data_IF_120011408450
#
_entry.id   IF_120011408450
#
_cell.length_a   1.000
_cell.length_b   1.000
_cell.length_c   1.000
_cell.angle_alpha   90.00
_cell.angle_beta   90.00
_cell.angle_gamma   90.00
#
_symmetry.space_group_name_H-M   'P 1'
#
loop_
_entity.id
_entity.type
_entity.pdbx_description
1 polymer ?
#
# COMPACT_ATOMS: atom_id res chain seq x y z
N UNK A 1 -16.04 -5.98 -2.64
CA UNK A 1 -14.64 -6.44 -2.63
C UNK A 1 -13.56 -5.24 -1.98
N UNK A 2 -12.72 -5.71 -0.92
CA UNK A 2 -12.34 -4.68 -0.35
C UNK A 2 -10.62 -4.50 -0.76
N UNK A 3 -10.55 -3.51 -0.45
CA UNK A 3 -9.12 -3.01 -1.09
C UNK A 3 -8.70 -2.07 0.10
N UNK A 4 -7.47 -2.75 0.23
CA UNK A 4 -6.50 -2.00 1.54
C UNK A 4 -5.27 -0.92 0.61
N UNK A 5 -5.40 0.43 1.70
CA UNK A 5 -4.41 1.30 1.54
C UNK A 5 -3.36 1.25 2.63
N UNK A 6 -2.67 0.98 2.73
CA UNK A 6 -1.38 1.10 3.50
C UNK A 6 -1.35 2.42 4.46
N UNK A 7 -1.57 2.28 5.13
CA UNK A 7 -2.42 3.74 6.27
C UNK A 7 -0.79 4.54 7.34
N UNK A 8 0.08 3.82 7.37
CA UNK A 8 1.23 4.33 8.12
C UNK A 8 1.85 5.57 7.77
N UNK A 9 1.95 6.22 6.79
CA UNK A 9 2.38 7.33 6.40
C UNK A 9 2.11 8.18 4.68
N UNK A 10 1.83 9.40 4.94
CA UNK A 10 1.52 9.78 3.62
C UNK A 10 -0.01 10.25 2.91
N UNK A 11 -0.05 10.60 2.00
CA UNK A 11 -1.63 10.88 1.06
C UNK A 11 -2.78 9.57 1.03
N UNK A 12 -2.98 9.80 2.33
CA UNK A 12 -3.82 8.36 2.37
C UNK A 12 -5.29 8.55 2.21
N UNK A 13 -5.57 9.78 2.59
CA UNK A 13 -7.42 10.33 2.16
C UNK A 13 -7.65 10.52 1.05
N UNK A 14 -6.30 10.65 0.41
CA UNK A 14 -6.50 11.12 -1.31
C UNK A 14 -6.69 10.07 -2.17
N UNK A 15 -5.88 8.87 -0.97
CA UNK A 15 -6.02 7.43 -2.13
C UNK A 15 -7.21 7.16 -1.90
N UNK A 16 -7.72 6.91 -0.51
CA UNK A 16 -8.77 6.50 -0.25
C UNK A 16 -9.91 6.03 -1.12
N UNK A 17 -10.00 8.56 -1.42
CA UNK A 17 -10.84 8.87 -2.32
C UNK A 17 -10.89 8.50 -3.51
N UNK A 18 -9.67 8.54 -4.14
CA UNK A 18 -9.19 8.03 -5.44
C UNK A 18 -9.68 6.45 -5.58
N UNK A 19 -9.60 5.39 -4.65
CA UNK A 19 -10.35 4.32 -5.02
C UNK A 19 -11.99 4.33 -5.14
N UNK A 20 -12.61 5.08 -3.93
CA UNK A 20 -13.86 5.17 -4.12
C UNK A 20 -14.60 5.66 -5.12
N UNK A 21 -13.79 6.95 -5.97
CA UNK A 21 -14.18 7.41 -7.13
C UNK A 21 -14.08 6.52 -8.46
N UNK A 22 -12.81 5.96 -8.08
CA UNK A 22 -12.77 4.92 -9.42
C UNK A 22 -13.95 3.84 -9.59
N UNK A 23 -14.20 3.28 -8.13
CA UNK A 23 -14.79 1.93 -7.94
C UNK A 23 -16.19 2.54 -8.56
N UNK A 24 -16.73 4.03 -8.03
CA UNK A 24 -18.23 3.86 -8.67
C UNK A 24 -18.20 4.60 -10.14
N UNK A 25 -16.88 4.84 -10.40
CA UNK A 25 -16.93 4.85 -12.26
C UNK A 25 -17.02 3.64 -12.97
N UNK A 26 -16.50 2.68 -12.58
CA UNK A 26 -16.53 1.27 -12.89
C UNK A 26 -17.66 0.69 -12.65
N UNK A 27 -18.39 1.07 -11.63
CA UNK A 27 -19.59 0.07 -11.16
C UNK A 27 -19.21 -1.06 -10.32
N UNK A 28 -18.37 -0.68 -9.73
CA UNK A 28 -17.53 -1.71 -8.58
C UNK A 28 -18.28 -1.46 -7.40
N UNK A 29 -18.74 -1.87 -6.16
CA UNK A 29 -18.84 -2.04 -4.80
C UNK A 29 -17.56 -2.23 -3.76
N UNK A 30 -16.96 -1.36 -3.65
CA UNK A 30 -15.86 -1.25 -2.75
C UNK A 30 -15.33 -0.81 -1.77
N UNK A 31 -14.89 -1.56 -0.84
CA UNK A 31 -14.91 -1.34 0.55
C UNK A 31 -13.46 -0.90 0.87
N UNK A 32 -12.99 -0.15 1.32
CA UNK A 32 -11.67 1.24 1.48
C UNK A 32 -10.96 0.68 2.86
N UNK A 33 -10.39 -0.05 3.70
CA UNK A 33 -9.84 -0.20 4.87
C UNK A 33 -8.18 -0.06 4.63
N UNK A 34 -8.61 0.60 5.95
CA UNK A 34 -7.11 1.10 5.85
C UNK A 34 -5.93 -0.39 7.33
N UNK A 35 -4.57 -0.16 6.40
CA UNK A 35 -3.99 -1.42 6.86
C UNK A 35 -2.83 -0.60 7.88
N UNK A 36 -2.89 -1.34 9.12
CA UNK A 36 -1.83 -0.54 10.11
C UNK A 36 -1.60 -1.50 10.30
N UNK A 37 -1.99 -2.82 10.65
CA UNK A 37 -1.43 -4.02 11.65
C UNK A 37 -1.53 -5.42 10.53
N UNK A 38 -0.89 -6.55 10.77
CA UNK A 38 -1.34 -7.87 10.06
C UNK A 38 -2.37 -8.11 10.17
N UNK A 39 -2.90 -8.18 11.07
CA UNK A 39 -4.43 -8.66 10.78
C UNK A 39 -5.57 -7.78 9.82
N UNK A 40 -4.95 -6.87 9.35
CA UNK A 40 -5.84 -5.80 8.21
C UNK A 40 -5.76 -6.26 7.04
N UNK A 41 -4.66 -7.43 7.05
CA UNK A 41 -4.83 -7.48 5.43
C UNK A 41 -5.47 -9.15 4.80
N UNK A 42 -6.26 -9.09 6.15
CA UNK A 42 -6.63 -10.86 6.22
C UNK A 42 -7.86 -10.45 5.09
N UNK A 43 -8.55 -11.50 3.99
CA UNK A 43 -9.46 -10.97 2.98
C UNK A 43 -9.54 -9.86 2.34
N UNK A 44 -8.05 -9.09 1.99
CA UNK A 44 -8.08 -8.57 0.86
C UNK A 44 -8.08 -8.62 -0.35
N UNK A 45 -9.01 -8.11 -1.36
CA UNK A 45 -8.88 -8.56 -2.78
C UNK A 45 -7.79 -8.00 -3.35
N UNK A 46 -7.00 -6.96 -2.72
CA UNK A 46 -5.62 -5.85 -3.49
C UNK A 46 -5.10 -5.42 -2.45
N UNK A 47 -3.96 -4.76 -2.35
CA UNK A 47 -3.88 -3.56 -1.67
C UNK A 47 -2.67 -2.18 -2.49
N UNK A 48 -3.03 -0.81 -2.03
CA UNK A 48 -2.48 -0.30 -2.56
C UNK A 48 -1.60 0.42 -1.39
N UNK A 49 -0.46 0.67 -1.73
CA UNK A 49 0.73 1.46 -1.07
C UNK A 49 1.34 2.84 -1.71
N UNK A 50 0.50 3.52 -0.92
CA UNK A 50 0.44 5.51 -0.83
C UNK A 50 1.68 5.64 -1.30
N UNK A 51 1.72 7.10 -1.92
CA UNK A 51 2.85 7.69 -2.59
C UNK A 51 3.39 8.73 -0.59
N UNK A 52 4.05 9.71 -0.65
CA UNK A 52 4.77 9.96 0.24
C UNK A 52 6.02 10.08 0.67
N UNK A 53 7.17 9.74 1.65
CA UNK A 53 8.36 9.45 1.73
C UNK A 53 8.38 8.12 2.22
N UNK A 54 9.25 7.30 0.42
CA UNK A 54 9.50 6.05 1.12
C UNK A 54 10.33 5.52 2.33
N UNK A 55 11.50 6.40 2.57
CA UNK A 55 12.69 6.18 3.79
C UNK A 55 11.49 5.91 4.92
N UNK A 56 10.28 6.98 5.14
CA UNK A 56 9.80 6.95 6.50
C UNK A 56 8.44 5.76 6.21
N UNK A 57 7.96 5.54 5.39
CA UNK A 57 7.24 4.17 4.67
C UNK A 57 7.93 2.93 5.36
N UNK A 58 9.14 3.07 4.84
CA UNK A 58 10.43 1.47 5.23
C UNK A 58 10.26 1.53 6.97
N UNK A 59 10.20 2.64 7.20
CA UNK A 59 10.90 2.76 8.42
C UNK A 59 9.89 2.47 9.74
N UNK A 60 8.56 3.35 8.90
CA UNK A 60 7.44 2.75 9.90
C UNK A 60 6.65 1.28 9.29
N UNK A 61 7.38 0.48 8.71
CA UNK A 61 6.32 -0.46 8.38
C UNK A 61 7.23 -1.70 8.87
N UNK A 62 8.19 -1.49 9.27
CA UNK A 62 9.37 -2.35 9.91
C UNK A 62 8.61 -3.63 11.10
N UNK A 63 8.81 -4.46 10.62
CA UNK A 63 8.44 -5.68 12.22
C UNK A 63 7.50 -6.56 11.19
N UNK A 64 6.68 -6.77 12.15
CA UNK A 64 5.70 -8.04 11.62
C UNK A 64 4.96 -7.59 10.54
N UNK A 65 4.51 -6.43 10.44
CA UNK A 65 3.58 -5.65 9.71
C UNK A 65 4.09 -6.37 8.22
N UNK A 66 4.89 -5.84 7.69
CA UNK A 66 6.41 -6.14 6.67
C UNK A 66 6.20 -7.07 6.36
N UNK A 67 6.58 -8.16 7.16
CA UNK A 67 6.57 -9.48 6.46
C UNK A 67 5.58 -10.33 6.23
N UNK A 68 4.32 -9.99 7.08
CA UNK A 68 3.23 -9.82 6.67
C UNK A 68 2.38 -9.74 5.21
N UNK A 69 2.93 -8.14 5.15
CA UNK A 69 2.48 -7.85 3.91
C UNK A 69 2.95 -8.25 2.75
N UNK A 70 4.71 -8.78 2.88
CA UNK A 70 5.24 -9.53 2.38
C UNK A 70 4.90 -10.38 1.61
N UNK A 71 4.76 -11.15 2.55
CA UNK A 71 4.11 -12.39 2.40
C UNK A 71 2.77 -12.98 1.71
N UNK A 72 1.73 -11.79 1.76
CA UNK A 72 0.17 -12.21 0.98
C UNK A 72 0.41 -11.47 -0.39
N UNK A 73 1.66 -10.34 -0.73
CA UNK A 73 1.73 -10.32 -2.07
C UNK A 73 2.81 -11.50 -2.77
N UNK A 74 3.36 -12.10 -2.32
CA UNK A 74 4.13 -13.18 -2.65
C UNK A 74 2.92 -14.33 -2.72
N UNK A 75 2.19 -14.24 -2.10
CA UNK A 75 1.04 -15.43 -2.45
C UNK A 75 -0.14 -15.22 -3.01
N UNK A 76 0.17 -13.76 -3.92
CA UNK A 76 -1.06 -13.40 -4.84
C UNK A 76 -2.00 -12.83 -4.84
N UNK A 77 -1.70 -11.59 -3.58
CA UNK A 77 -2.20 -10.88 -3.23
C UNK A 77 -1.98 -9.36 -4.16
N UNK A 78 -2.98 -8.73 -5.46
CA UNK A 78 -2.67 -7.68 -6.29
C UNK A 78 -2.12 -6.12 -5.01
N UNK A 79 -1.57 -6.16 -5.27
CA UNK A 79 -0.07 -4.44 -5.30
C UNK A 79 -0.48 -3.82 -6.11
N UNK A 80 -0.27 -2.23 -6.00
CA UNK A 80 -0.17 -1.42 -6.11
C UNK A 80 0.34 -0.10 -5.41
N UNK A 81 1.87 0.02 -5.61
CA UNK A 81 2.37 1.51 -5.28
C UNK A 81 2.10 2.39 -6.40
N UNK A 82 2.42 3.68 -5.39
CA UNK A 82 2.39 4.77 -6.34
C UNK A 82 3.74 5.86 -5.57
N UNK A 83 4.33 6.77 -6.42
CA UNK A 83 5.24 7.31 -5.83
C UNK A 83 6.17 7.06 -4.64
N UNK A 84 6.17 7.23 -3.61
CA UNK A 84 7.09 6.38 -2.68
C UNK A 84 6.44 5.05 -2.54
N UNK A 85 5.31 4.51 -2.63
CA UNK A 85 5.04 3.53 -2.59
C UNK A 85 5.49 2.05 -3.73
N UNK A 86 5.69 2.64 -5.48
CA UNK A 86 6.54 2.10 -5.58
C UNK A 86 8.18 1.94 -5.99
N UNK A 87 8.58 2.90 -5.36
CA UNK A 87 10.23 2.67 -4.90
C UNK A 87 9.85 1.59 -3.62
N UNK A 88 8.79 1.35 -2.59
CA UNK A 88 9.51 0.68 -1.49
C UNK A 88 9.08 -0.91 -2.21
N UNK A 89 8.06 -1.15 -3.46
CA UNK A 89 8.11 -2.43 -3.81
C UNK A 89 9.29 -2.83 -4.69
N UNK A 90 10.21 -1.58 -4.56
CA UNK A 90 11.46 -2.25 -5.85
C UNK A 90 11.95 -3.19 -5.04
N UNK A 91 12.80 -4.17 -5.93
CA UNK A 91 14.08 -4.94 -5.32
C UNK A 91 15.13 -4.56 -4.78
N UNK A 92 15.11 -3.34 -5.61
CA UNK A 92 16.97 -2.76 -5.83
C UNK A 92 16.19 -1.58 -6.23
N UNK A 93 17.18 -0.64 -4.83
CA UNK A 93 16.65 1.05 -5.04
C UNK A 93 18.02 1.89 -5.15
N UNK A 94 18.10 2.45 -6.14
CA UNK A 94 19.63 3.10 -6.36
C UNK A 94 19.38 4.51 -5.90
N UNK A 95 19.81 5.03 -4.85
CA UNK A 95 19.87 6.82 -4.26
C UNK A 95 21.04 7.03 -4.99
N UNK A 96 20.47 8.56 -5.16
CA UNK A 96 22.12 9.69 -5.74
C UNK A 96 22.64 9.96 -4.30
N UNK A 97 23.60 9.25 -4.53
CA UNK A 97 25.18 9.96 -3.29
C UNK A 97 25.16 10.88 -4.15
N UNK A 98 24.84 12.07 -3.94
CA UNK A 98 25.43 12.81 -3.81
C UNK A 98 26.72 13.48 -2.98
N UNK A 99 27.80 12.95 -3.54
CA UNK A 99 29.67 13.19 -3.25
C UNK A 99 30.05 14.04 -3.94
#
# INVERSE_FOLDING_TARGET
>A
MRIGVLALQGDIEEHEQAIRDSSRSLGFDVDVVRVKRPGDLKGLSGILIPGGESTTIWKLSQGELMLALRDEILNGLPAMGTCAGAIFMAKEVKDRVVG
#
